data_IF_323410053830
#
_entry.id   IF_323410053830
#
_cell.length_a   1.000
_cell.length_b   1.000
_cell.length_c   1.000
_cell.angle_alpha   90.00
_cell.angle_beta   90.00
_cell.angle_gamma   90.00
#
_symmetry.space_group_name_H-M   'P 1'
#
loop_
_entity.id
_entity.type
_entity.pdbx_description
1 polymer ?
#
# COMPACT_ATOMS: atom_id res chain seq x y z
N UNK A 1 -16.43 10.19 13.61
CA UNK A 1 -17.44 8.64 13.63
C UNK A 1 -17.94 8.17 15.20
N UNK A 2 -17.92 8.57 16.04
CA UNK A 2 -18.34 8.59 17.51
C UNK A 2 -20.20 8.94 17.09
N UNK A 3 -20.19 10.77 16.71
CA UNK A 3 -21.51 10.61 16.58
C UNK A 3 -22.58 10.46 15.52
N UNK A 4 -21.62 9.28 14.67
CA UNK A 4 -22.67 8.86 13.35
C UNK A 4 -23.31 7.97 14.10
N UNK A 5 -22.20 6.75 14.84
CA UNK A 5 -22.72 5.87 16.10
C UNK A 5 -24.13 6.05 16.79
N UNK A 6 -23.83 7.26 17.33
CA UNK A 6 -24.42 7.28 18.55
C UNK A 6 -26.05 7.82 17.95
N UNK A 7 -25.81 8.62 16.96
CA UNK A 7 -27.01 9.22 15.96
C UNK A 7 -28.31 7.65 15.38
N UNK A 8 -27.26 6.93 15.06
CA UNK A 8 -27.88 5.69 14.23
C UNK A 8 -28.43 4.53 15.86
N UNK A 9 -27.24 4.31 16.90
CA UNK A 9 -27.74 3.76 17.78
C UNK A 9 -29.23 5.20 18.30
N UNK A 10 -29.45 6.12 18.31
CA UNK A 10 -30.27 6.58 19.10
C UNK A 10 -31.81 6.62 17.83
N UNK A 11 -31.33 6.46 16.85
CA UNK A 11 -32.04 6.61 15.81
C UNK A 11 -33.15 4.89 15.76
N UNK A 12 -31.62 3.89 15.74
CA UNK A 12 -32.90 2.59 15.78
C UNK A 12 -33.58 2.32 16.67
N UNK A 13 -34.83 1.74 16.29
CA UNK A 13 -36.21 1.53 17.13
C UNK A 13 -35.85 0.47 17.93
N UNK A 14 -34.94 0.56 19.05
CA UNK A 14 -34.78 -0.78 20.09
C UNK A 14 -36.10 -1.20 20.61
N UNK A 15 -37.00 -0.35 20.37
CA UNK A 15 -38.26 -1.02 21.04
C UNK A 15 -39.46 -1.60 19.92
N UNK A 16 -38.87 -2.19 18.95
CA UNK A 16 -39.48 -2.91 17.20
C UNK A 16 -38.87 -3.34 17.02
N UNK A 17 -38.36 -4.90 17.93
CA UNK A 17 -37.04 -5.45 17.05
C UNK A 17 -38.10 -6.71 17.09
N UNK A 18 -38.02 -6.50 15.93
CA UNK A 18 -38.66 -7.98 14.47
C UNK A 18 -37.44 -8.40 13.91
N UNK A 19 -37.91 -9.88 13.40
CA UNK A 19 -37.03 -10.34 13.01
C UNK A 19 -35.39 -9.83 12.07
N UNK A 20 -36.18 -8.97 10.86
CA UNK A 20 -34.43 -8.58 10.37
C UNK A 20 -33.80 -7.34 11.29
N UNK A 21 -34.34 -6.43 12.41
CA UNK A 21 -33.62 -6.08 12.94
C UNK A 21 -33.08 -6.85 14.09
N UNK A 22 -33.30 -7.96 14.58
CA UNK A 22 -32.45 -8.85 15.21
C UNK A 22 -31.37 -9.44 14.21
N UNK A 23 -32.05 -9.89 13.20
CA UNK A 23 -30.73 -10.58 12.49
C UNK A 23 -29.55 -9.56 12.30
N UNK A 24 -30.25 -8.06 11.72
CA UNK A 24 -29.19 -7.02 11.82
C UNK A 24 -28.05 -6.73 12.74
N UNK A 25 -28.91 -6.94 14.00
CA UNK A 25 -27.87 -6.54 15.56
C UNK A 25 -26.96 -8.09 15.37
N UNK A 26 -27.51 -8.97 15.24
CA UNK A 26 -26.97 -10.47 15.08
C UNK A 26 -25.69 -10.01 14.17
N UNK A 27 -25.76 -9.76 13.00
CA UNK A 27 -24.11 -9.85 11.70
C UNK A 27 -23.72 -8.79 12.50
N UNK A 28 -24.06 -7.23 13.16
CA UNK A 28 -23.78 -6.59 13.99
C UNK A 28 -22.40 -6.86 14.66
N UNK A 29 -22.98 -7.38 15.76
CA UNK A 29 -22.08 -8.50 16.56
C UNK A 29 -21.07 -9.30 16.30
N UNK A 30 -21.66 -10.29 15.50
CA UNK A 30 -20.77 -11.42 14.98
C UNK A 30 -19.53 -10.66 14.38
N UNK A 31 -19.81 -9.51 13.25
CA UNK A 31 -18.45 -8.96 12.93
C UNK A 31 -17.93 -7.96 13.65
N UNK A 32 -18.27 -7.25 14.52
CA UNK A 32 -17.61 -6.46 15.69
C UNK A 32 -16.82 -7.74 16.50
N UNK A 33 -17.13 -8.71 16.69
CA UNK A 33 -16.36 -9.65 17.57
C UNK A 33 -15.08 -9.92 16.59
N UNK A 34 -15.16 -11.06 15.53
CA UNK A 34 -14.75 -10.98 14.87
C UNK A 34 -13.35 -10.03 14.23
N UNK A 35 -14.08 -8.68 14.57
CA UNK A 35 -13.16 -7.46 14.38
C UNK A 35 -12.38 -7.43 15.51
N UNK A 36 -12.81 -7.85 16.36
CA UNK A 36 -11.66 -7.37 17.84
C UNK A 36 -10.81 -8.70 17.88
N UNK A 37 -10.71 -9.85 17.32
CA UNK A 37 -10.50 -10.83 17.50
C UNK A 37 -9.57 -11.02 16.26
N UNK A 38 -9.28 -11.38 15.18
CA UNK A 38 -9.26 -11.78 13.98
C UNK A 38 -8.22 -10.68 13.07
N UNK A 39 -9.33 -9.79 12.92
CA UNK A 39 -8.60 -8.14 11.89
C UNK A 39 -9.56 -7.13 12.35
N UNK A 40 -8.90 -6.37 12.34
CA UNK A 40 -9.84 -4.69 12.95
C UNK A 40 -10.69 -3.84 11.78
N UNK A 41 -11.60 -3.70 12.16
CA UNK A 41 -12.88 -3.35 11.72
C UNK A 41 -12.71 -2.69 10.02
N UNK A 42 -11.14 -1.66 10.07
CA UNK A 42 -10.79 -0.72 9.33
C UNK A 42 -10.49 -1.66 7.79
N UNK A 43 -10.21 -2.63 7.85
CA UNK A 43 -10.40 -3.69 6.33
C UNK A 43 -11.47 -3.69 5.64
N UNK A 44 -11.54 -3.42 4.42
CA UNK A 44 -12.43 -2.66 3.41
C UNK A 44 -13.70 -4.36 3.44
N UNK A 45 -13.12 -5.18 3.79
CA UNK A 45 -14.05 -6.68 3.75
C UNK A 45 -14.99 -6.90 5.17
N UNK A 46 -14.88 -6.10 5.93
CA UNK A 46 -15.44 -5.79 7.44
C UNK A 46 -16.25 -3.91 6.80
N UNK A 47 -15.33 -3.36 6.67
CA UNK A 47 -15.99 -1.88 6.50
C UNK A 47 -17.07 -1.85 6.15
N UNK A 48 -17.15 -2.64 4.11
CA UNK A 48 -18.10 -2.30 3.82
C UNK A 48 -19.59 -2.98 3.99
N UNK A 49 -18.86 -4.37 4.66
CA UNK A 49 -20.55 -5.24 5.38
C UNK A 49 -20.83 -4.58 6.18
N UNK A 50 -20.52 -3.84 7.11
CA UNK A 50 -20.71 -3.21 8.46
C UNK A 50 -21.64 -1.92 7.74
N UNK A 51 -21.08 -0.72 6.84
CA UNK A 51 -21.22 0.09 6.56
C UNK A 51 -23.22 -0.14 5.62
N UNK A 52 -23.09 -1.51 5.14
CA UNK A 52 -24.34 -1.79 4.13
C UNK A 52 -25.06 -1.94 5.62
N UNK A 53 -24.43 -2.64 6.66
CA UNK A 53 -25.91 -3.58 8.00
C UNK A 53 -26.60 -2.06 8.59
N UNK A 54 -25.23 -1.68 8.94
CA UNK A 54 -25.83 0.34 9.31
C UNK A 54 -26.73 0.62 8.45
N UNK A 55 -26.16 0.78 7.29
CA UNK A 55 -27.38 1.35 6.46
C UNK A 55 -28.83 0.91 6.06
N UNK A 56 -28.71 -0.27 6.05
CA UNK A 56 -30.16 -1.33 6.28
C UNK A 56 -30.85 -1.34 7.80
N UNK A 57 -30.12 -1.00 8.41
CA UNK A 57 -30.82 -1.03 9.80
C UNK A 57 -31.33 0.51 10.20
N UNK A 58 -31.00 1.26 9.19
CA UNK A 58 -31.59 2.90 9.83
C UNK A 58 -33.49 2.99 9.03
N UNK A 59 -34.21 2.55 9.32
CA UNK A 59 -34.77 2.68 9.02
C UNK A 59 -36.08 4.51 8.62
N UNK A 60 -34.67 5.33 9.09
CA UNK A 60 -35.04 6.73 8.77
C UNK A 60 -34.71 6.92 7.24
N UNK A 61 -35.69 6.69 6.70
CA UNK A 61 -35.33 7.79 5.29
C UNK A 61 -34.93 9.28 5.65
N UNK A 62 -33.57 9.35 5.97
CA UNK A 62 -33.42 10.73 5.93
C UNK A 62 -33.44 11.55 4.43
N UNK A 63 -34.98 12.29 4.35
CA UNK A 63 -35.13 12.96 3.40
C UNK A 63 -33.97 14.18 3.83
N UNK A 64 -32.83 14.22 3.18
CA UNK A 64 -31.87 15.56 3.22
C UNK A 64 -32.76 16.38 2.52
N UNK A 65 -33.23 17.35 3.02
CA UNK A 65 -34.13 18.18 2.40
C UNK A 65 -33.26 19.59 2.46
N UNK A 66 -32.10 19.21 1.50
CA UNK A 66 -30.91 20.17 1.40
C UNK A 66 -31.26 21.58 0.79
N UNK A 67 -31.57 22.52 2.22
CA UNK A 67 -32.67 23.70 2.55
C UNK A 67 -31.80 24.70 1.60
N UNK A 68 -32.53 25.71 1.20
CA UNK A 68 -31.95 26.87 0.01
C UNK A 68 -30.98 27.45 1.01
N UNK A 69 -31.05 27.52 1.85
CA UNK A 69 -30.10 27.85 2.87
C UNK A 69 -28.24 27.62 2.42
N UNK A 70 -28.03 25.99 2.22
CA UNK A 70 -26.51 25.77 1.88
C UNK A 70 -26.70 26.46 0.32
N UNK A 71 -25.69 27.28 0.44
CA UNK A 71 -25.93 28.70 -0.42
C UNK A 71 -25.00 27.33 -2.07
N UNK A 72 -25.68 27.67 -3.07
CA UNK A 72 -25.09 27.05 -4.63
C UNK A 72 -23.52 26.80 -4.21
N UNK A 73 -22.68 27.01 -4.10
CA UNK A 73 -21.22 27.19 -4.08
C UNK A 73 -20.53 25.80 -3.72
N UNK A 74 -21.82 25.41 -2.01
CA UNK A 74 -21.72 24.49 -1.38
C UNK A 74 -21.91 23.25 -2.07
N UNK A 75 -22.60 23.37 -2.14
CA UNK A 75 -23.70 21.82 -3.06
C UNK A 75 -22.49 21.53 -4.54
N UNK A 76 -21.94 22.25 -5.26
CA UNK A 76 -21.57 21.98 -6.78
C UNK A 76 -20.46 21.74 -5.63
N UNK A 77 -19.45 21.86 -4.44
CA UNK A 77 -17.99 21.84 -4.22
C UNK A 77 -18.46 20.30 -3.62
N UNK A 78 -19.53 20.08 -3.06
CA UNK A 78 -20.01 18.73 -2.75
C UNK A 78 -19.71 17.98 -3.99
N UNK A 79 -20.81 18.12 -5.05
CA UNK A 79 -20.70 17.23 -6.01
C UNK A 79 -19.31 17.44 -6.73
N UNK A 80 -18.61 17.65 -6.73
CA UNK A 80 -17.36 17.70 -7.08
C UNK A 80 -16.44 16.69 -6.28
N UNK A 81 -16.45 17.25 -4.95
CA UNK A 81 -15.71 16.15 -4.01
C UNK A 81 -16.29 14.68 -4.61
N UNK A 82 -17.55 14.49 -4.27
CA UNK A 82 -17.99 13.48 -5.10
C UNK A 82 -17.42 12.47 -6.00
N UNK A 83 -18.00 13.64 -7.09
CA UNK A 83 -17.21 12.88 -8.46
C UNK A 83 -15.58 12.48 -8.81
N UNK A 84 -14.51 13.33 -7.98
CA UNK A 84 -13.41 13.21 -7.89
C UNK A 84 -13.35 12.21 -6.91
N UNK A 85 -13.78 11.88 -6.26
CA UNK A 85 -13.64 10.39 -5.08
C UNK A 85 -14.43 8.82 -5.86
N UNK A 86 -15.31 9.17 -6.66
CA UNK A 86 -15.66 7.87 -7.30
C UNK A 86 -14.22 8.04 -8.61
N UNK A 87 -13.53 9.37 -8.88
CA UNK A 87 -12.95 8.76 -10.56
C UNK A 87 -11.53 8.18 -9.74
N UNK A 88 -10.81 8.93 -8.14
CA UNK A 88 -10.13 8.32 -7.45
C UNK A 88 -10.07 7.29 -7.23
N UNK A 89 -11.65 6.60 -6.61
CA UNK A 89 -11.51 5.20 -6.38
C UNK A 89 -11.69 4.27 -7.12
N UNK A 90 -12.38 4.88 -9.00
CA UNK A 90 -12.45 3.88 -10.05
C UNK A 90 -10.66 3.94 -10.50
N UNK A 91 -10.21 4.35 -10.24
CA UNK A 91 -8.54 4.40 -10.57
C UNK A 91 -7.79 3.57 -10.20
N UNK A 92 -7.71 3.27 -8.99
CA UNK A 92 -7.04 2.48 -8.02
C UNK A 92 -8.00 1.31 -7.97
N UNK A 93 -9.08 1.08 -8.17
CA UNK A 93 -9.31 -0.49 -9.16
C UNK A 93 -9.16 -1.24 -10.13
N UNK A 94 -9.03 0.14 -11.26
CA UNK A 94 -8.07 -0.22 -12.24
C UNK A 94 -6.83 -0.32 -12.26
N UNK A 95 -6.03 0.09 -11.24
CA UNK A 95 -4.43 0.21 -10.58
C UNK A 95 -4.42 -1.22 -10.07
N UNK A 96 -4.94 -1.61 -9.15
CA UNK A 96 -4.99 -2.97 -8.79
C UNK A 96 -5.38 -4.38 -10.05
N UNK A 97 -6.22 -3.90 -10.97
CA UNK A 97 -6.25 -5.08 -11.58
C UNK A 97 -5.18 -4.75 -12.82
N UNK A 98 -4.43 -3.87 -12.80
CA UNK A 98 -3.70 -3.63 -13.84
C UNK A 98 -2.21 -4.40 -13.26
N UNK A 99 -2.19 -4.41 -11.87
CA UNK A 99 -0.94 -4.58 -10.93
C UNK A 99 -1.26 -6.25 -10.80
N UNK A 100 -2.11 -6.59 -10.30
CA UNK A 100 -2.71 -8.27 -10.53
C UNK A 100 -2.06 -8.87 -11.84
N UNK A 101 -2.64 -8.24 -12.87
CA UNK A 101 -2.13 -8.55 -14.11
C UNK A 101 -0.84 -8.57 -14.61
N UNK A 102 -0.04 -7.57 -14.44
CA UNK A 102 1.21 -7.78 -14.50
C UNK A 102 2.41 -8.44 -13.40
N UNK A 103 1.78 -8.36 -12.40
CA UNK A 103 2.39 -10.10 -11.56
C UNK A 103 2.11 -11.26 -11.86
N UNK A 104 0.61 -11.19 -12.48
CA UNK A 104 0.49 -12.71 -13.06
C UNK A 104 1.67 -13.20 -14.49
N UNK A 105 1.33 -11.75 -15.34
CA UNK A 105 2.13 -12.00 -16.68
C UNK A 105 3.77 -12.44 -16.24
N UNK A 106 4.54 -11.54 -15.14
CA UNK A 106 6.12 -11.70 -14.85
C UNK A 106 5.71 -12.87 -14.21
N UNK A 107 4.88 -13.56 -13.53
CA UNK A 107 5.61 -14.56 -12.68
C UNK A 107 4.93 -15.79 -13.19
N UNK A 108 3.85 -15.92 -13.53
CA UNK A 108 3.18 -17.41 -14.22
C UNK A 108 3.53 -17.22 -16.11
N UNK A 109 3.71 -16.00 -16.82
CA UNK A 109 3.84 -16.15 -18.14
C UNK A 109 5.32 -15.92 -18.60
N UNK A 110 5.86 -15.27 -17.42
CA UNK A 110 7.07 -14.59 -17.87
C UNK A 110 7.39 -13.83 -19.03
N UNK A 111 6.54 -13.23 -19.05
CA UNK A 111 6.14 -11.96 -19.65
C UNK A 111 5.76 -10.39 -19.05
N UNK A 112 7.03 -9.34 -19.51
CA UNK A 112 6.91 -8.34 -18.63
C UNK A 112 6.15 -7.00 -19.53
N UNK A 113 4.88 -6.83 -19.15
CA UNK A 113 4.28 -5.84 -19.91
C UNK A 113 4.02 -4.88 -19.12
N UNK A 114 5.41 -4.06 -19.09
CA UNK A 114 5.75 -2.23 -18.82
C UNK A 114 4.57 -1.62 -18.55
N UNK A 115 3.82 -1.62 -19.43
CA UNK A 115 2.77 -0.52 -19.51
C UNK A 115 1.55 -0.74 -18.82
N UNK A 116 1.67 -1.88 -18.03
CA UNK A 116 0.44 -2.01 -16.87
C UNK A 116 0.86 -1.16 -15.82
N UNK A 117 2.33 -1.20 -15.26
CA UNK A 117 3.07 -0.73 -14.34
C UNK A 117 3.30 0.73 -14.48
N UNK A 118 3.41 1.30 -15.64
CA UNK A 118 3.48 2.87 -16.06
C UNK A 118 2.32 3.32 -16.16
N UNK A 119 1.43 2.70 -16.11
CA UNK A 119 -0.12 3.18 -15.93
C UNK A 119 -0.61 3.98 -14.59
N UNK A 120 -0.06 2.49 -13.91
CA UNK A 120 -0.16 2.64 -12.46
C UNK A 120 0.66 3.41 -11.16
N UNK A 121 1.82 3.90 -12.05
CA UNK A 121 2.63 4.54 -11.74
C UNK A 121 2.06 5.98 -11.95
N UNK A 122 1.08 6.53 -13.38
CA UNK A 122 0.66 7.90 -14.38
C UNK A 122 -0.38 7.96 -12.93
N UNK A 123 -1.43 6.96 -13.43
CA UNK A 123 -2.56 7.29 -13.17
C UNK A 123 -3.36 7.27 -12.21
N UNK A 124 -3.01 6.44 -11.21
CA UNK A 124 -3.28 6.03 -9.67
C UNK A 124 -2.08 6.96 -8.25
N UNK A 125 -3.06 7.13 -7.19
CA UNK A 125 -2.27 7.32 -5.88
C UNK A 125 -1.52 5.93 -5.59
N UNK A 126 -1.53 4.58 -6.22
CA UNK A 126 -1.25 3.43 -6.16
C UNK A 126 -0.01 3.29 -6.68
N UNK A 127 0.90 5.05 -7.40
CA UNK A 127 2.26 4.85 -7.24
C UNK A 127 2.91 4.24 -6.76
N UNK A 128 3.37 4.25 -5.13
CA UNK A 128 4.54 3.82 -4.63
C UNK A 128 4.54 1.73 -4.55
N UNK A 129 3.26 1.44 -4.88
CA UNK A 129 2.96 -0.18 -4.81
C UNK A 129 3.75 -0.49 -6.56
N UNK A 130 3.31 0.38 -7.36
CA UNK A 130 3.32 0.63 -8.60
C UNK A 130 5.72 0.44 -8.94
N UNK A 131 6.03 1.33 -7.81
CA UNK A 131 7.63 1.40 -7.87
C UNK A 131 7.96 -0.01 -7.16
N UNK A 132 7.62 -0.04 -6.17
CA UNK A 132 7.64 -1.16 -5.56
C UNK A 132 7.82 -2.31 -5.95
N UNK A 133 6.70 -2.73 -6.75
CA UNK A 133 6.81 -4.04 -7.97
C UNK A 133 8.09 -3.77 -9.14
N UNK A 134 8.25 -2.78 -9.52
CA UNK A 134 9.42 -2.61 -10.43
C UNK A 134 10.75 -2.77 -9.96
N UNK A 135 10.89 -2.30 -8.40
CA UNK A 135 12.41 -2.51 -7.77
C UNK A 135 12.27 -4.07 -8.00
N UNK A 136 11.09 -5.05 -7.14
CA UNK A 136 11.22 -6.03 -6.80
C UNK A 136 11.72 -7.64 -8.08
N UNK A 137 11.57 -6.87 -9.07
CA UNK A 137 12.18 -7.84 -10.26
C UNK A 137 13.72 -7.49 -9.94
N UNK A 138 14.36 -8.10 -9.85
CA UNK A 138 15.83 -8.77 -9.77
C UNK A 138 16.25 -8.60 -10.66
N UNK A 139 15.93 -8.94 -11.77
CA UNK A 139 16.57 -8.56 -13.55
C UNK A 139 16.70 -7.62 -13.81
N UNK A 140 16.18 -6.35 -13.06
CA UNK A 140 16.48 -5.07 -13.80
C UNK A 140 17.17 -4.17 -13.03
N UNK A 141 17.74 -4.47 -11.82
CA UNK A 141 18.93 -3.69 -10.82
C UNK A 141 20.42 -3.74 -11.47
N UNK A 142 20.48 -4.91 -13.04
CA UNK A 142 22.29 -5.32 -13.06
C UNK A 142 22.42 -4.62 -14.83
N UNK A 143 21.31 -4.12 -15.64
CA UNK A 143 21.25 -4.06 -17.06
C UNK A 143 21.35 -2.48 -16.92
N UNK A 144 21.03 -1.68 -16.31
CA UNK A 144 20.11 0.13 -16.73
C UNK A 144 20.88 1.23 -15.90
N UNK A 145 20.56 2.03 -16.43
CA UNK A 145 21.37 3.70 -15.96
C UNK A 145 20.99 3.17 -14.50
N UNK A 146 21.96 3.59 -13.66
CA UNK A 146 21.97 3.50 -11.94
C UNK A 146 21.09 4.54 -11.35
N UNK A 147 21.15 5.80 -12.28
CA UNK A 147 20.88 7.24 -11.75
C UNK A 147 18.98 7.25 -11.01
N UNK A 148 18.49 6.92 -12.38
CA UNK A 148 16.76 6.75 -12.34
C UNK A 148 16.70 5.63 -11.43
N UNK A 149 17.35 4.16 -11.31
CA UNK A 149 17.45 2.80 -10.52
C UNK A 149 17.18 3.51 -8.91
N UNK A 150 18.42 4.49 -8.60
CA UNK A 150 18.81 4.97 -7.33
C UNK A 150 17.79 5.93 -6.92
N UNK A 151 17.26 6.65 -7.67
CA UNK A 151 15.61 7.27 -6.88
C UNK A 151 14.51 6.39 -6.67
N UNK A 152 14.48 5.44 -7.49
CA UNK A 152 13.53 4.24 -7.53
C UNK A 152 13.65 3.60 -6.16
N UNK A 153 14.29 3.64 -6.02
CA UNK A 153 15.24 2.20 -4.92
C UNK A 153 14.51 3.32 -3.47
N UNK A 154 15.03 4.54 -3.42
CA UNK A 154 15.08 5.60 -2.59
C UNK A 154 13.49 5.72 -2.18
N UNK A 155 12.84 5.83 -3.45
CA UNK A 155 11.17 6.19 -3.05
C UNK A 155 10.96 4.81 -2.12
N UNK A 156 11.10 3.75 -2.82
CA UNK A 156 10.33 2.18 -2.26
C UNK A 156 11.02 2.37 -0.82
N UNK A 157 12.30 2.68 -0.40
CA UNK A 157 12.76 2.62 0.99
C UNK A 157 12.15 3.49 1.48
N UNK A 158 11.91 4.95 1.21
CA UNK A 158 10.48 6.11 1.90
C UNK A 158 9.54 5.65 2.31
N UNK A 159 8.92 4.83 1.20
CA UNK A 159 6.99 4.21 1.10
C UNK A 159 7.22 3.31 2.46
N UNK A 160 7.86 2.20 2.33
CA UNK A 160 8.30 1.09 3.08
C UNK A 160 9.60 0.45 2.77
N UNK A 161 10.36 0.51 3.77
CA UNK A 161 11.55 -0.15 4.04
C UNK A 161 11.65 -1.48 3.75
N UNK A 162 11.82 -1.98 2.51
CA UNK A 162 12.18 -3.79 2.66
C UNK A 162 13.59 -4.27 2.44
N UNK A 163 13.62 -5.33 3.02
CA UNK A 163 15.25 -5.78 3.01
C UNK A 163 15.83 -6.21 1.78
N UNK A 164 15.17 -6.67 0.74
CA UNK A 164 15.76 -6.97 -0.55
C UNK A 164 16.57 -5.48 -1.25
N UNK A 165 15.74 -4.36 -0.86
CA UNK A 165 15.55 -3.16 -1.66
C UNK A 165 16.28 -2.23 -0.59
N UNK A 166 16.48 -2.64 0.46
CA UNK A 166 17.70 -1.78 1.09
C UNK A 166 19.26 -2.46 0.96
N UNK A 167 19.66 -3.44 0.65
CA UNK A 167 20.82 -4.59 -0.07
C UNK A 167 21.00 -3.93 -1.00
N UNK A 168 19.93 -3.82 -2.27
CA UNK A 168 20.02 -3.45 -3.68
C UNK A 168 20.43 -2.28 -3.70
N UNK A 169 19.83 -1.15 -3.31
CA UNK A 169 20.01 0.33 -2.73
C UNK A 169 22.00 0.45 -2.74
N UNK A 170 22.36 -0.37 -1.60
CA UNK A 170 23.88 -0.13 -1.35
C UNK A 170 24.84 -0.86 -2.64
N UNK A 171 24.02 -1.45 -2.97
CA UNK A 171 25.02 -2.07 -4.69
C UNK A 171 25.20 -1.17 -5.51
N UNK A 172 23.69 -0.39 -5.51
CA UNK A 172 23.29 0.24 -6.91
C UNK A 172 24.39 1.76 -6.61
N UNK A 173 24.43 2.48 -5.09
CA UNK A 173 25.40 3.35 -5.08
C UNK A 173 27.29 2.96 -5.15
N UNK A 174 26.96 1.54 -5.02
CA UNK A 174 28.91 1.37 -5.08
C UNK A 174 28.81 1.33 -6.61
N UNK A 175 27.98 1.10 -7.63
CA UNK A 175 28.34 0.74 -9.08
C UNK A 175 28.07 2.63 -9.53
N UNK A 176 27.54 3.46 -8.98
CA UNK A 176 27.57 4.60 -9.16
C UNK A 176 28.72 5.57 -8.82
N UNK A 177 29.54 4.69 -7.81
CA UNK A 177 30.72 4.76 -7.33
C UNK A 177 31.22 5.90 -6.24
N UNK A 178 29.54 6.05 -6.00
CA UNK A 178 29.07 6.49 -4.80
C UNK A 178 29.18 5.68 -3.43
N UNK A 179 30.66 5.39 -3.01
CA UNK A 179 31.21 4.28 -2.05
C UNK A 179 31.28 4.37 -0.67
N UNK A 180 31.16 5.43 -0.41
CA UNK A 180 31.05 6.01 0.49
C UNK A 180 29.78 6.37 1.43
N UNK A 181 28.35 6.67 0.51
CA UNK A 181 26.63 6.14 0.78
C UNK A 181 26.65 4.63 0.61
N UNK A 182 26.93 3.83 -0.16
CA UNK A 182 27.58 2.39 -0.10
C UNK A 182 27.39 1.59 1.22
N UNK A 183 28.88 2.27 2.14
CA UNK A 183 28.35 1.75 3.05
C UNK A 183 28.32 2.01 4.23
N UNK A 184 27.54 3.50 3.86
CA UNK A 184 26.67 3.99 4.95
C UNK A 184 25.20 2.97 5.01
N UNK A 185 24.98 3.21 3.67
CA UNK A 185 23.63 2.34 3.50
C UNK A 185 23.96 0.63 3.82
N UNK A 186 24.79 0.12 3.28
CA UNK A 186 24.74 -0.81 3.86
C UNK A 186 25.08 -1.41 5.49
N UNK A 187 25.71 -0.22 6.08
CA UNK A 187 25.60 -0.68 7.49
C UNK A 187 24.34 -0.45 8.09
N UNK A 188 23.47 0.33 7.52
CA UNK A 188 21.93 0.59 8.10
C UNK A 188 21.05 -0.73 7.46
N UNK A 189 21.61 -1.87 6.61
CA UNK A 189 20.66 -2.94 5.90
C UNK A 189 20.97 -3.67 6.99
N UNK A 190 22.08 -3.67 7.45
CA UNK A 190 22.84 -4.78 7.90
C UNK A 190 22.84 -5.08 9.41
N UNK A 191 22.04 -3.79 9.87
CA UNK A 191 21.56 -3.49 11.53
C UNK A 191 19.98 -3.80 10.97
N UNK A 192 19.88 -2.87 10.34
CA UNK A 192 18.18 -3.29 10.48
C UNK A 192 17.36 -4.95 10.23
N UNK A 193 18.34 -5.56 8.96
CA UNK A 193 18.32 -6.66 8.13
C UNK A 193 18.94 -7.72 8.75
N UNK A 194 19.70 -8.00 9.70
CA UNK A 194 20.79 -8.85 9.83
C UNK A 194 20.99 -9.80 9.05
N UNK A 195 19.76 -10.49 9.13
CA UNK A 195 19.57 -11.99 8.77
C UNK A 195 19.24 -11.94 7.15
N UNK A 196 19.53 -10.72 6.38
CA UNK A 196 19.15 -10.52 4.84
C UNK A 196 20.40 -10.31 4.19
N UNK A 197 21.57 -9.90 4.63
CA UNK A 197 22.83 -10.37 4.09
C UNK A 197 22.90 -11.75 3.49
N UNK A 198 22.56 -12.80 3.85
CA UNK A 198 23.07 -13.82 3.60
C UNK A 198 22.11 -14.54 2.47
N UNK A 199 20.92 -14.09 2.87
CA UNK A 199 19.80 -13.74 1.47
C UNK A 199 20.61 -13.70 0.15
N UNK A 200 20.73 -12.22 0.19
CA UNK A 200 20.99 -11.19 -0.93
C UNK A 200 22.39 -12.11 -1.58
N UNK A 201 22.98 -12.47 -0.88
CA UNK A 201 24.59 -12.94 -1.29
C UNK A 201 24.24 -13.78 -2.31
N UNK A 202 23.07 -14.88 -1.53
CA UNK A 202 22.68 -16.04 -2.37
C UNK A 202 21.76 -15.82 -3.97
N UNK A 203 21.18 -14.85 -3.76
CA UNK A 203 20.48 -14.82 -4.59
C UNK A 203 20.70 -13.61 -5.81
N UNK A 204 22.42 -13.34 -5.21
CA UNK A 204 22.92 -11.60 -6.17
C UNK A 204 23.82 -12.53 -7.59
N UNK A 205 23.66 -12.30 -8.55
CA UNK A 205 25.04 -13.23 -9.29
C UNK A 205 26.40 -13.17 -9.16
N UNK A 206 27.16 -13.58 -9.91
CA UNK A 206 28.49 -14.00 -9.08
C UNK A 206 29.48 -12.42 -9.33
N UNK A 207 29.19 -12.03 -10.49
CA UNK A 207 29.43 -10.54 -10.72
C UNK A 207 29.47 -9.65 -9.83
N UNK A 208 28.61 -9.71 -9.18
CA UNK A 208 28.39 -8.27 -7.99
C UNK A 208 28.25 -8.86 -6.63
N UNK A 209 28.64 -10.21 -6.25
CA UNK A 209 28.86 -10.97 -5.36
C UNK A 209 29.80 -10.48 -4.37
N UNK A 210 31.23 -10.35 -5.49
CA UNK A 210 32.37 -9.85 -4.54
C UNK A 210 32.38 -8.17 -4.14
N UNK A 211 31.55 -7.43 -4.69
CA UNK A 211 31.45 -5.78 -4.68
C UNK A 211 30.43 -6.25 -3.12
N UNK A 212 29.68 -7.03 -2.71
CA UNK A 212 28.64 -6.76 -1.19
C UNK A 212 30.02 -7.32 -0.39
N UNK A 213 30.72 -8.65 -0.66
CA UNK A 213 31.91 -8.89 0.58
C UNK A 213 32.85 -7.79 0.36
N UNK A 214 33.43 -7.06 -0.46
CA UNK A 214 34.22 -6.07 -0.09
C UNK A 214 33.68 -5.03 0.96
N UNK A 215 32.42 -4.67 0.26
CA UNK A 215 31.72 -3.60 0.88
C UNK A 215 31.69 -4.23 2.62
N UNK A 216 31.14 -5.23 2.55
CA UNK A 216 31.03 -5.37 3.69
C UNK A 216 32.20 -5.71 4.70
N UNK A 217 33.44 -6.49 4.13
CA UNK A 217 34.56 -6.10 5.02
C UNK A 217 35.11 -4.56 5.51
N UNK A 218 34.56 -3.59 4.67
CA UNK A 218 34.96 -1.98 4.86
C UNK A 218 33.92 -1.63 6.06
N UNK A 219 32.82 -2.14 5.71
CA UNK A 219 31.61 -1.69 6.85
C UNK A 219 32.07 -1.98 8.16
N UNK A 220 32.87 -3.44 8.15
CA UNK A 220 32.94 -3.54 9.31
C UNK A 220 34.72 -2.93 10.15
N UNK A 221 35.04 -3.01 9.70
CA UNK A 221 36.58 -1.95 9.74
C UNK A 221 36.34 -1.05 9.82
N UNK A 222 35.02 -0.50 9.36
CA UNK A 222 34.76 1.58 9.84
C UNK A 222 33.81 1.61 11.41
N UNK A 223 33.44 0.19 11.59
CA UNK A 223 32.50 0.07 13.36
C UNK A 223 33.90 0.15 14.13
N UNK A 224 34.73 -0.18 14.09
CA UNK A 224 36.05 -0.44 14.86
C UNK A 224 36.37 0.99 15.21
N UNK A 225 36.16 2.31 14.40
CA UNK A 225 36.79 3.47 14.67
C UNK A 225 35.96 4.54 14.89
#
# INVERSE_FOLDING_TARGET
>A
TCAGLWVWLNAFKWQKLNLETWWIISLLAVLGIHSMLEYPLWYAFFLGIAAILLGAGDERLITFNLSKRLSNPFRLSLFLVLILGLINLSTMLIAEIKLESWIQKVVYENTNDQRLLDWAKKSSSLSPYAERLSVMTLGNVYNHDTDEEVLQHQSVMNFKPEEMVAYQLALLLELQGQHAKAIEQLHKSLSAYPEGFDRTLNTTPEKYKKIYLDLQLETQSNIGK
#
